data_IF_772875935413
#
_entry.id   IF_772875935413
#
_cell.length_a   1.000
_cell.length_b   1.000
_cell.length_c   1.000
_cell.angle_alpha   90.00
_cell.angle_beta   90.00
_cell.angle_gamma   90.00
#
_symmetry.space_group_name_H-M   'P 1'
#
loop_
_entity.id
_entity.type
_entity.pdbx_description
1 polymer ?
#
# COMPACT_ATOMS: atom_id res chain seq x y z
N UNK A 1 -15.02 9.16 13.50
CA UNK A 1 -14.81 8.56 11.80
C UNK A 1 -14.51 6.90 12.25
N UNK A 2 -15.29 6.37 11.50
CA UNK A 2 -15.22 5.05 11.80
C UNK A 2 -14.03 4.66 10.33
N UNK A 3 -13.03 4.04 10.21
CA UNK A 3 -12.45 3.62 9.00
C UNK A 3 -13.18 2.39 8.15
N UNK A 4 -13.72 2.86 7.02
CA UNK A 4 -14.10 1.87 6.26
C UNK A 4 -13.34 1.39 5.18
N UNK A 5 -13.69 0.18 5.08
CA UNK A 5 -13.12 -0.51 3.85
C UNK A 5 -13.16 -0.13 2.41
N UNK A 6 -11.72 -0.38 1.96
CA UNK A 6 -11.50 0.82 0.72
C UNK A 6 -11.06 2.30 0.89
N UNK A 7 -10.50 2.49 2.03
CA UNK A 7 -10.28 3.67 2.48
C UNK A 7 -8.72 3.75 2.70
N UNK A 8 -8.02 4.85 2.01
CA UNK A 8 -6.56 5.00 2.24
C UNK A 8 -6.09 5.63 2.93
N UNK A 9 -5.70 5.56 4.31
CA UNK A 9 -4.99 6.31 5.37
C UNK A 9 -3.19 6.58 5.04
N UNK A 10 -2.67 7.52 5.28
CA UNK A 10 -1.70 7.22 5.62
C UNK A 10 -0.58 7.57 6.73
N UNK A 11 0.22 6.33 6.94
CA UNK A 11 0.97 6.47 8.10
C UNK A 11 1.97 7.80 8.19
N UNK A 12 1.42 8.24 9.47
CA UNK A 12 2.23 9.65 9.72
C UNK A 12 3.73 9.16 10.19
N UNK A 13 4.81 8.00 10.53
CA UNK A 13 5.41 7.57 10.98
C UNK A 13 6.52 7.50 9.71
N UNK A 14 5.99 6.61 8.67
CA UNK A 14 6.80 6.33 7.53
C UNK A 14 6.29 7.12 6.54
N UNK A 15 4.88 7.82 6.27
CA UNK A 15 4.32 8.17 5.00
C UNK A 15 4.26 7.28 3.91
N UNK A 16 3.57 5.94 4.25
CA UNK A 16 3.24 5.29 3.29
C UNK A 16 1.82 5.32 2.96
N UNK A 17 1.34 5.24 2.25
CA UNK A 17 0.04 5.29 2.09
C UNK A 17 -0.69 3.75 2.08
N UNK A 18 -1.41 3.80 2.72
CA UNK A 18 -2.18 2.09 3.05
C UNK A 18 -3.39 1.90 2.64
N UNK A 19 -4.36 1.05 2.38
CA UNK A 19 -5.64 1.14 1.75
C UNK A 19 -6.28 0.04 2.83
N UNK A 20 -7.35 0.21 3.49
CA UNK A 20 -7.87 -0.69 4.42
C UNK A 20 -8.40 -1.83 4.12
N UNK A 21 -8.24 -2.96 4.25
CA UNK A 21 -8.72 -4.23 3.54
C UNK A 21 -9.79 -5.37 4.16
N UNK A 22 -9.64 -4.91 5.52
CA UNK A 22 -10.60 -5.46 6.52
C UNK A 22 -10.73 -4.86 7.93
N UNK A 23 -11.88 -5.39 8.50
CA UNK A 23 -11.85 -4.17 9.97
C UNK A 23 -12.07 -4.76 11.14
N UNK A 24 -12.02 -6.66 10.99
CA UNK A 24 -11.80 -7.29 12.21
C UNK A 24 -11.28 -8.73 12.12
N UNK A 25 -9.64 -8.53 12.33
CA UNK A 25 -9.50 -7.41 12.91
C UNK A 25 -8.80 -6.05 11.73
N UNK A 26 -8.55 -5.20 12.08
CA UNK A 26 -7.90 -4.28 10.72
C UNK A 26 -6.71 -4.48 10.22
N UNK A 27 -6.83 -4.61 8.78
CA UNK A 27 -5.68 -5.50 8.12
C UNK A 27 -5.49 -3.87 6.91
N UNK A 28 -4.38 -3.93 7.00
CA UNK A 28 -3.81 -2.47 5.83
C UNK A 28 -3.12 -3.45 4.65
N UNK A 29 -3.32 -2.49 3.44
CA UNK A 29 -2.36 -3.32 2.47
C UNK A 29 -1.75 -2.04 1.82
N UNK A 30 -0.71 -1.99 1.60
CA UNK A 30 0.59 -1.31 0.73
C UNK A 30 -0.39 -0.79 -0.36
N UNK A 31 -0.32 0.70 -0.41
CA UNK A 31 -0.98 1.09 -1.48
C UNK A 31 0.23 1.00 -2.75
N UNK A 32 0.12 0.36 -3.83
CA UNK A 32 1.53 0.50 -4.53
C UNK A 32 1.00 1.86 -5.61
N UNK A 33 1.82 3.01 -4.86
CA UNK A 33 2.05 3.90 -6.30
C UNK A 33 2.50 3.30 -7.55
N UNK A 34 2.03 3.28 -8.67
CA UNK A 34 2.45 2.81 -10.35
C UNK A 34 3.57 3.68 -10.59
N UNK A 35 5.28 3.94 -9.72
CA UNK A 35 6.17 4.13 -10.03
C UNK A 35 7.41 3.04 -9.17
N UNK A 36 6.90 1.97 -9.79
CA UNK A 36 7.73 0.38 -9.69
C UNK A 36 7.61 0.05 -10.83
N UNK A 37 8.42 0.81 -11.57
CA UNK A 37 9.08 0.44 -13.29
C UNK A 37 10.04 -0.84 -12.98
N UNK A 38 9.08 -1.89 -13.00
CA UNK A 38 9.66 -3.47 -12.61
C UNK A 38 10.39 -3.26 -13.96
N UNK A 39 11.36 -3.01 -13.79
CA UNK A 39 12.88 -3.54 -14.55
C UNK A 39 13.71 -4.28 -13.51
N UNK A 40 13.15 -5.82 -13.55
CA UNK A 40 13.56 -6.49 -13.31
C UNK A 40 13.23 -7.32 -14.97
N UNK A 41 14.59 -7.11 -16.39
CA UNK A 41 14.97 -7.79 -17.19
C UNK A 41 16.24 -7.94 -17.28
N UNK A 42 17.25 -8.71 -17.52
CA UNK A 42 18.15 -9.42 -17.76
C UNK A 42 19.61 -8.65 -17.40
N UNK A 43 20.27 -8.60 -16.42
CA UNK A 43 22.02 -8.58 -16.95
C UNK A 43 22.51 -10.20 -17.22
N UNK A 44 22.25 -10.95 -17.92
CA UNK A 44 23.05 -11.74 -18.77
C UNK A 44 23.96 -11.06 -20.36
N UNK A 45 25.14 -10.84 -19.73
CA UNK A 45 25.98 -10.12 -20.72
C UNK A 45 27.88 -10.55 -19.87
#
# INVERSE_FOLDING_TARGET
>A
MDTDKGETVTCEECSAALEVVGLDPVELDIVEEEDLDDDDEDDEF
#
